data_IF_537582836678
#
_entry.id   IF_537582836678
#
_cell.length_a   1.000
_cell.length_b   1.000
_cell.length_c   1.000
_cell.angle_alpha   90.00
_cell.angle_beta   90.00
_cell.angle_gamma   90.00
#
_symmetry.space_group_name_H-M   'P 1'
#
loop_
_entity.id
_entity.type
_entity.pdbx_description
1 polymer ?
#
# COMPACT_ATOMS: atom_id res chain seq x y z
N UNK A 1 -12.38 -26.61 -8.37
CA UNK A 1 -12.99 -25.97 -7.02
C UNK A 1 -12.12 -24.40 -6.43
N UNK A 2 -13.65 -23.58 -6.72
CA UNK A 2 -13.34 -22.08 -6.22
C UNK A 2 -12.73 -21.85 -4.95
N UNK A 3 -12.02 -21.81 -4.64
CA UNK A 3 -11.45 -20.89 -3.14
C UNK A 3 -12.26 -19.99 -3.06
N UNK A 4 -12.65 -20.02 -1.96
CA UNK A 4 -13.63 -18.56 -1.80
C UNK A 4 -12.69 -17.27 -1.59
N UNK A 5 -13.36 -16.32 -2.11
CA UNK A 5 -12.62 -15.05 -2.13
C UNK A 5 -12.57 -14.58 -0.87
N UNK A 6 -12.95 -15.05 0.24
CA UNK A 6 -12.16 -14.26 1.74
C UNK A 6 -11.08 -14.86 1.58
N UNK A 7 -10.76 -16.35 1.52
CA UNK A 7 -9.14 -16.95 1.54
C UNK A 7 -8.21 -15.81 1.64
N UNK A 8 -8.62 -15.78 0.03
CA UNK A 8 -6.98 -14.95 -0.64
C UNK A 8 -7.12 -13.34 -0.36
N UNK A 9 -8.51 -12.87 0.15
CA UNK A 9 -8.20 -10.98 0.69
C UNK A 9 -7.44 -11.61 2.12
N UNK A 10 -7.74 -12.37 3.35
CA UNK A 10 -6.83 -12.87 4.12
C UNK A 10 -5.27 -13.10 3.97
N UNK A 11 -5.19 -13.83 2.95
CA UNK A 11 -3.76 -14.20 2.32
C UNK A 11 -3.33 -13.10 1.83
N UNK A 12 -3.58 -11.62 1.45
CA UNK A 12 -3.12 -10.97 1.15
C UNK A 12 -3.43 -9.30 1.88
N UNK A 13 -3.80 -9.81 3.02
CA UNK A 13 -3.76 -8.94 4.31
C UNK A 13 -2.06 -9.55 4.87
N UNK A 14 -1.98 -10.81 4.98
CA UNK A 14 -0.63 -11.21 6.04
C UNK A 14 0.38 -10.91 5.46
N UNK A 15 0.44 -11.14 3.93
CA UNK A 15 1.40 -10.86 2.83
C UNK A 15 1.90 -9.69 3.12
N UNK A 16 1.19 -8.65 3.36
CA UNK A 16 1.45 -6.99 3.47
C UNK A 16 1.97 -6.96 4.69
N UNK A 17 1.51 -7.20 5.66
CA UNK A 17 1.56 -7.59 7.38
C UNK A 17 2.58 -8.04 7.86
N UNK A 18 2.99 -9.23 7.17
CA UNK A 18 4.40 -9.88 7.22
C UNK A 18 5.34 -9.26 6.33
N UNK A 19 5.51 -8.43 5.46
CA UNK A 19 6.50 -7.38 4.67
C UNK A 19 6.93 -6.58 5.51
N UNK A 20 5.74 -5.74 6.18
CA UNK A 20 6.05 -4.51 7.53
C UNK A 20 6.75 -5.44 8.73
N UNK A 21 6.29 -6.62 8.91
CA UNK A 21 7.04 -6.94 10.13
C UNK A 21 8.41 -7.52 10.20
N UNK A 22 9.15 -7.23 8.95
CA UNK A 22 10.61 -7.62 8.68
C UNK A 22 11.53 -6.14 9.02
N UNK A 23 10.11 -4.95 9.08
CA UNK A 23 10.90 -3.61 9.89
C UNK A 23 10.91 -3.43 11.36
N UNK A 24 10.14 -4.20 11.82
CA UNK A 24 9.95 -4.19 13.40
C UNK A 24 11.26 -3.93 14.27
N UNK A 25 11.90 -2.91 14.61
CA UNK A 25 13.24 -3.31 15.72
C UNK A 25 13.64 -1.90 15.69
N UNK A 26 12.50 -1.06 16.37
CA UNK A 26 13.23 0.25 16.66
C UNK A 26 14.21 1.42 15.64
N UNK A 27 13.95 0.93 14.78
CA UNK A 27 15.36 1.31 14.00
C UNK A 27 14.69 2.92 13.62
N UNK A 28 15.63 3.65 13.53
CA UNK A 28 15.20 4.92 13.60
C UNK A 28 16.44 5.78 12.21
N UNK A 29 17.00 4.79 11.74
CA UNK A 29 18.38 4.91 10.56
C UNK A 29 18.59 4.21 9.76
N UNK A 30 18.49 4.15 8.47
CA UNK A 30 18.69 2.92 7.16
C UNK A 30 19.72 2.46 7.09
N UNK A 31 20.55 2.60 8.71
CA UNK A 31 22.02 2.19 8.88
C UNK A 31 21.42 0.77 9.52
N UNK A 32 20.94 0.81 10.66
CA UNK A 32 20.32 0.24 11.11
C UNK A 32 19.47 -0.81 10.47
N UNK A 33 18.61 -0.82 9.51
CA UNK A 33 17.65 -1.30 8.83
C UNK A 33 18.68 -2.01 7.40
N UNK A 34 20.05 -1.42 7.19
CA UNK A 34 21.03 -1.77 5.98
C UNK A 34 21.27 -3.22 6.34
N UNK A 35 21.36 -3.34 7.50
CA UNK A 35 22.06 -5.28 8.17
C UNK A 35 21.08 -6.33 7.88
N UNK A 36 19.75 -6.55 7.02
CA UNK A 36 18.96 -7.53 6.77
C UNK A 36 19.29 -8.08 5.55
N UNK A 37 19.26 -9.02 5.25
CA UNK A 37 19.20 -9.66 3.55
C UNK A 37 17.97 -9.41 2.66
N UNK A 38 18.53 -8.85 1.41
CA UNK A 38 17.42 -9.07 0.49
C UNK A 38 15.56 -8.79 0.93
N UNK A 39 15.35 -7.57 0.22
CA UNK A 39 13.82 -6.78 0.65
C UNK A 39 13.84 -5.60 1.52
N UNK A 40 15.18 -5.58 1.62
CA UNK A 40 14.81 -4.18 2.60
C UNK A 40 14.60 -2.71 1.84
N UNK A 41 14.53 -2.69 0.73
CA UNK A 41 14.00 -1.33 -0.08
C UNK A 41 12.43 -1.20 0.05
N UNK A 42 12.18 -2.43 -0.26
CA UNK A 42 10.07 -2.64 -0.39
C UNK A 42 9.95 -2.55 1.24
N UNK A 43 10.88 -3.15 2.40
CA UNK A 43 10.53 -3.20 3.72
C UNK A 43 10.19 -1.83 4.85
N UNK A 44 11.45 -1.25 4.16
CA UNK A 44 11.84 0.73 4.18
C UNK A 44 10.71 1.70 3.54
N UNK A 45 10.45 1.58 2.59
CA UNK A 45 9.10 2.23 2.05
C UNK A 45 8.06 1.79 2.20
N UNK A 46 7.88 0.86 2.89
CA UNK A 46 6.28 0.46 3.52
C UNK A 46 6.42 0.43 5.04
N UNK A 47 7.31 1.56 5.71
CA UNK A 47 7.34 1.79 7.13
C UNK A 47 6.46 2.40 7.62
N UNK A 48 5.66 1.79 8.32
CA UNK A 48 4.39 2.69 9.21
C UNK A 48 3.21 2.19 8.49
N UNK A 49 2.99 2.09 7.28
CA UNK A 49 1.77 1.46 6.44
C UNK A 49 1.13 0.47 7.15
N UNK A 50 -0.54 0.71 7.06
CA UNK A 50 -1.26 0.06 7.38
C UNK A 50 -2.44 -0.83 6.59
N UNK A 51 -2.99 -1.87 6.56
CA UNK A 51 -3.72 -2.26 6.07
C UNK A 51 -5.11 -1.98 6.34
N UNK A 52 -6.01 -1.10 5.83
CA UNK A 52 -7.33 -0.98 6.00
C UNK A 52 -8.12 -1.91 5.17
N UNK A 53 -7.90 -2.11 3.96
CA UNK A 53 -8.70 -3.50 3.05
C UNK A 53 -8.01 -3.85 2.52
N UNK A 54 -8.26 -5.30 2.32
CA UNK A 54 -8.27 -6.12 1.03
C UNK A 54 -9.51 -7.10 0.64
N UNK A 55 -9.16 -7.36 -0.65
CA UNK A 55 -10.50 -7.87 -1.20
C UNK A 55 -10.87 -7.57 -2.67
N UNK A 56 -11.16 -8.45 -4.00
CA UNK A 56 -12.22 -8.50 -4.53
C UNK A 56 -11.39 -7.64 -5.81
N UNK A 57 -9.87 -8.03 -5.45
CA UNK A 57 -9.07 -6.66 -6.61
C UNK A 57 -8.57 -5.23 -5.77
N UNK A 58 -8.86 -5.72 -4.75
CA UNK A 58 -8.97 -4.03 -4.17
C UNK A 58 -7.75 -4.38 -2.90
N UNK A 59 -6.80 -3.09 -2.88
CA UNK A 59 -6.14 -2.99 -1.47
C UNK A 59 -5.79 -1.62 -1.22
N UNK A 60 -6.42 -1.18 0.07
CA UNK A 60 -6.34 -0.01 0.46
C UNK A 60 -5.43 0.67 1.64
N UNK A 61 -4.48 0.95 1.58
CA UNK A 61 -3.70 1.32 2.76
C UNK A 61 -3.70 2.55 3.55
N UNK A 62 -3.19 2.89 4.53
CA UNK A 62 -2.67 4.49 4.82
C UNK A 62 -1.25 4.27 5.16
N UNK A 63 -0.89 5.33 5.24
CA UNK A 63 1.05 5.52 5.59
C UNK A 63 0.98 7.15 6.41
N UNK A 64 1.65 7.09 7.46
CA UNK A 64 1.85 8.50 7.55
C UNK A 64 3.62 8.45 7.43
N UNK A 65 3.83 10.06 6.57
CA UNK A 65 4.77 9.75 6.14
C UNK A 65 6.11 9.83 6.96
N UNK A 66 6.89 8.86 7.07
CA UNK A 66 8.10 9.07 8.34
C UNK A 66 9.12 10.12 7.36
N UNK A 67 9.92 10.98 8.40
CA UNK A 67 10.83 11.70 8.30
C UNK A 67 12.22 11.15 7.29
N UNK A 68 12.75 10.01 7.47
CA UNK A 68 13.71 9.25 6.78
C UNK A 68 13.23 8.81 5.24
N UNK A 69 11.81 9.10 4.87
CA UNK A 69 11.34 8.93 3.55
C UNK A 69 11.48 9.99 2.48
N UNK A 70 11.75 10.97 3.23
CA UNK A 70 11.40 12.36 2.99
C UNK A 70 13.10 12.63 2.20
N UNK A 71 13.03 13.41 1.03
CA UNK A 71 14.50 13.90 0.95
C UNK A 71 14.71 15.57 1.05
N UNK A 72 15.35 16.55 0.67
CA UNK A 72 16.40 17.99 1.40
C UNK A 72 15.59 18.93 1.25
N UNK A 73 13.63 18.51 0.64
CA UNK A 73 12.50 19.37 0.66
C UNK A 73 11.47 18.82 1.94
N UNK A 74 12.22 17.91 2.62
CA UNK A 74 10.97 16.96 3.31
C UNK A 74 9.39 16.84 2.79
N UNK A 75 9.66 16.63 1.40
CA UNK A 75 8.52 15.74 0.78
C UNK A 75 9.06 14.33 0.65
N UNK A 76 7.90 13.29 0.42
CA UNK A 76 8.30 11.75 0.49
C UNK A 76 8.84 11.57 -0.73
N UNK A 77 9.56 10.60 -0.89
CA UNK A 77 10.65 10.47 -1.89
C UNK A 77 10.14 9.51 -2.93
N UNK A 78 9.81 10.32 -4.15
CA UNK A 78 9.30 9.31 -5.65
C UNK A 78 9.85 8.18 -5.75
N UNK A 79 10.81 7.46 -5.41
CA UNK A 79 11.13 5.89 -5.65
C UNK A 79 10.39 5.32 -4.39
N UNK A 80 10.11 5.69 -2.79
CA UNK A 80 9.64 5.32 -1.80
C UNK A 80 8.06 5.09 -2.68
N UNK A 81 7.68 6.40 -2.79
CA UNK A 81 5.84 6.16 -3.49
C UNK A 81 6.08 5.18 -4.46
N UNK A 82 6.66 4.83 -5.66
CA UNK A 82 6.94 3.95 -6.37
C UNK A 82 7.10 2.39 -6.07
N UNK A 83 7.40 2.27 -4.92
CA UNK A 83 7.59 0.90 -4.11
C UNK A 83 6.18 0.43 -3.01
N UNK A 84 5.53 1.70 -2.55
CA UNK A 84 4.70 1.27 -1.68
C UNK A 84 3.36 1.06 -2.68
N UNK A 85 3.84 1.79 -4.06
CA UNK A 85 2.18 1.56 -5.01
C UNK A 85 2.28 0.20 -5.87
N UNK A 86 3.57 -0.17 -5.68
CA UNK A 86 4.24 -1.58 -6.48
C UNK A 86 3.63 -2.63 -5.17
N UNK A 87 3.58 -2.85 -4.27
CA UNK A 87 3.13 -3.80 -3.23
C UNK A 87 2.19 -3.91 -2.66
N UNK A 88 1.12 -2.49 -2.94
CA UNK A 88 0.08 -2.60 -2.86
C UNK A 88 -0.89 -2.80 -3.51
N UNK A 89 -0.19 -2.70 -5.48
CA UNK A 89 -0.31 -3.48 -6.12
C UNK A 89 -0.74 -4.89 -6.65
N UNK A 90 0.35 -5.77 -5.95
CA UNK A 90 0.53 -6.75 -5.86
C UNK A 90 -0.16 -7.17 -5.18
N UNK A 91 -0.65 -6.83 -3.95
CA UNK A 91 -1.81 -7.48 -2.91
C UNK A 91 -3.17 -7.50 -3.91
N UNK A 92 -3.58 -6.27 -4.33
CA UNK A 92 -4.47 -5.87 -4.85
C UNK A 92 -4.70 -7.49 -5.71
N UNK A 93 -3.65 -7.60 -6.66
CA UNK A 93 -3.89 -8.77 -7.24
C UNK A 93 -4.24 -10.00 -6.73
N UNK A 94 -3.16 -10.18 -5.52
CA UNK A 94 -3.41 -11.53 -4.78
C UNK A 94 -4.58 -11.71 -4.48
N UNK A 95 -5.31 -10.80 -4.20
CA UNK A 95 -6.58 -10.56 -3.81
C UNK A 95 -8.04 -11.64 -4.84
N UNK A 96 -7.16 -12.06 -5.61
CA UNK A 96 -7.99 -12.31 -6.95
C UNK A 96 -7.57 -13.60 -7.68
N UNK A 97 -6.27 -13.76 -7.27
CA UNK A 97 -5.00 -14.82 -8.27
C UNK A 97 -4.47 -15.54 -7.16
N UNK A 98 -4.85 -15.19 -6.30
CA UNK A 98 -4.65 -16.15 -4.63
C UNK A 98 -2.89 -16.36 -4.55
N UNK A 99 -1.71 -15.67 -5.56
CA UNK A 99 -0.42 -15.53 -5.29
C UNK A 99 0.04 -14.26 -6.11
N UNK A 100 1.29 -13.58 -5.37
CA UNK A 100 1.62 -12.26 -5.90
C UNK A 100 2.00 -12.64 -7.21
N UNK A 101 2.41 -11.48 -7.76
CA UNK A 101 2.43 -11.78 -9.45
C UNK A 101 3.77 -10.65 -9.67
N UNK A 102 4.78 -10.96 -10.01
CA UNK A 102 5.48 -9.82 -10.66
C UNK A 102 5.17 -8.51 -11.67
N UNK A 103 5.56 -7.51 -11.02
CA UNK A 103 5.19 -6.21 -11.87
C UNK A 103 6.16 -6.15 -13.15
N UNK A 104 5.94 -6.59 -14.26
CA UNK A 104 6.83 -6.23 -15.24
C UNK A 104 6.94 -4.56 -16.05
N UNK A 105 5.76 -4.32 -15.75
CA UNK A 105 5.81 -2.44 -16.23
C UNK A 105 4.91 -1.92 -15.30
N UNK A 106 5.03 -0.58 -14.83
CA UNK A 106 4.56 0.47 -14.37
C UNK A 106 4.23 1.73 -14.97
N UNK A 107 3.50 2.49 -14.88
CA UNK A 107 3.03 3.55 -14.68
C UNK A 107 2.86 4.61 -13.83
N UNK A 108 3.50 5.68 -13.35
CA UNK A 108 3.01 6.24 -12.13
C UNK A 108 2.91 7.97 -12.31
N UNK A 109 2.15 8.56 -12.56
CA UNK A 109 1.81 10.08 -12.86
C UNK A 109 1.69 10.82 -11.26
N UNK A 110 2.81 11.78 -11.18
CA UNK A 110 3.09 12.53 -9.67
C UNK A 110 2.08 13.86 -10.15
N UNK A 111 0.73 14.26 -9.22
CA UNK A 111 0.28 15.20 -8.83
C UNK A 111 0.20 16.66 -8.40
N UNK A 112 0.84 15.82 -6.83
CA UNK A 112 1.00 16.86 -5.45
C UNK A 112 2.21 15.52 -4.77
N UNK A 113 3.02 16.41 -4.02
CA UNK A 113 4.22 16.37 -3.45
C UNK A 113 3.07 15.87 -1.70
N UNK A 114 3.39 15.21 -0.95
CA UNK A 114 3.44 14.64 0.55
C UNK A 114 4.29 15.03 1.05
N UNK A 115 4.05 15.68 2.43
CA UNK A 115 5.09 16.11 3.45
C UNK A 115 5.72 14.85 4.10
N UNK A 116 6.78 15.24 4.82
CA UNK A 116 6.70 14.73 6.35
C UNK A 116 5.98 14.90 7.37
N UNK A 117 5.04 14.08 8.05
CA UNK A 117 3.98 13.15 8.95
C UNK A 117 2.33 13.73 8.23
N UNK A 118 2.39 13.30 6.97
CA UNK A 118 1.29 13.84 6.28
C UNK A 118 0.61 12.19 6.18
N UNK A 119 -0.70 12.20 6.13
CA UNK A 119 -1.54 10.93 6.35
C UNK A 119 -1.79 10.60 4.50
N UNK A 120 -0.93 9.65 3.97
CA UNK A 120 -1.29 9.53 2.83
C UNK A 120 -2.48 8.38 2.54
N UNK A 121 -3.27 8.18 1.67
CA UNK A 121 -3.77 6.93 1.29
C UNK A 121 -3.63 6.19 0.06
N UNK A 122 -3.67 5.25 -0.40
CA UNK A 122 -3.18 4.13 -1.07
C UNK A 122 -4.16 2.92 -1.38
N UNK A 123 -5.06 3.50 -2.96
CA UNK A 123 -6.02 2.76 -2.86
C UNK A 123 -5.58 1.99 -4.48
N UNK A 124 -5.18 1.05 -4.34
CA UNK A 124 -4.87 -0.04 -5.88
C UNK A 124 -6.33 -0.68 -5.98
N UNK A 125 -6.08 -0.69 -7.19
CA UNK A 125 -7.63 -1.55 -7.77
C UNK A 125 -7.40 -2.50 -9.44
N UNK A 126 -7.76 -3.51 -9.61
CA UNK A 126 -7.42 -4.49 -10.53
C UNK A 126 -8.39 -4.08 -11.04
N UNK A 127 -7.96 -3.33 -12.66
CA UNK A 127 -8.86 -2.94 -13.46
C UNK A 127 -9.20 -3.97 -14.75
N UNK A 128 -7.95 -4.83 -15.35
CA UNK A 128 -8.34 -5.53 -16.06
C UNK A 128 -7.50 -6.91 -16.04
N UNK A 129 -7.84 -7.86 -16.34
CA UNK A 129 -7.14 -9.02 -16.21
C UNK A 129 -6.79 -9.82 -17.60
N UNK A 130 -5.94 -9.33 -17.99
CA UNK A 130 -5.41 -9.93 -19.28
C UNK A 130 -3.87 -11.07 -19.12
N UNK A 131 -3.74 -11.82 -20.26
CA UNK A 131 -2.71 -12.88 -20.30
C UNK A 131 -1.47 -11.99 -20.29
N UNK A 132 -1.14 -10.78 -20.42
CA UNK A 132 -0.24 -9.58 -19.47
C UNK A 132 -0.63 -8.76 -18.92
N UNK A 133 -0.96 -9.40 -17.42
CA UNK A 133 -1.41 -8.13 -15.97
C UNK A 133 -0.89 -6.95 -16.46
N UNK A 134 -2.13 -6.61 -16.81
CA UNK A 134 -1.71 -4.80 -16.89
C UNK A 134 -2.65 -4.16 -15.41
N UNK A 135 -1.80 -3.51 -14.31
CA UNK A 135 -1.82 -3.24 -12.87
C UNK A 135 -2.03 -2.06 -13.41
N UNK A 136 -3.29 -1.49 -13.13
CA UNK A 136 -3.51 0.16 -13.13
C UNK A 136 -3.68 0.66 -11.83
N UNK A 137 -2.70 0.78 -11.32
CA UNK A 137 -2.37 1.17 -9.80
C UNK A 137 -2.40 2.80 -10.02
N UNK A 138 -3.94 3.16 -9.59
CA UNK A 138 -3.93 4.77 -9.75
C UNK A 138 -3.84 5.36 -8.33
N UNK A 139 -2.60 6.32 -8.08
CA UNK A 139 -2.34 7.08 -7.43
C UNK A 139 -3.81 7.88 -7.10
N UNK A 140 -5.14 8.53 -6.82
CA UNK A 140 -5.78 9.29 -6.48
C UNK A 140 -5.22 10.02 -5.67
N UNK A 141 -4.14 11.26 -5.46
CA UNK A 141 -4.36 11.79 -4.58
C UNK A 141 -5.20 12.93 -4.57
N UNK A 142 -6.34 12.31 -4.41
CA UNK A 142 -7.95 13.14 -3.81
C UNK A 142 -7.87 13.41 -2.30
N UNK A 143 -7.15 14.10 -1.78
CA UNK A 143 -6.61 14.28 -0.44
C UNK A 143 -8.03 14.72 0.12
N UNK A 144 -8.77 15.52 -1.14
CA UNK A 144 -10.31 16.17 0.58
C UNK A 144 -11.43 15.36 -0.14
N UNK A 145 -11.12 14.18 -0.97
CA UNK A 145 -12.71 13.54 -1.52
C UNK A 145 -12.54 12.36 -0.64
N UNK A 146 -11.65 11.96 -0.15
CA UNK A 146 -11.06 10.79 0.64
C UNK A 146 -11.37 10.67 2.06
N UNK A 147 -10.97 12.01 2.53
CA UNK A 147 -11.28 12.51 3.62
C UNK A 147 -12.95 12.40 3.99
N UNK A 148 -13.61 12.87 3.40
CA UNK A 148 -15.36 12.48 3.33
C UNK A 148 -15.70 11.50 3.28
N UNK A 149 -15.19 10.72 2.02
CA UNK A 149 -14.97 9.32 2.25
C UNK A 149 -14.71 8.40 3.28
N UNK A 150 -14.48 8.26 3.81
CA UNK A 150 -13.44 8.28 5.07
C UNK A 150 -14.45 7.64 6.36
N UNK A 151 -15.02 9.48 6.40
CA UNK A 151 -15.81 9.90 7.28
C UNK A 151 -17.22 9.54 7.44
N UNK A 152 -17.57 9.31 5.70
CA UNK A 152 -18.63 8.39 5.74
C UNK A 152 -19.05 7.39 5.94
N UNK A 153 -17.95 6.38 5.87
CA UNK A 153 -17.55 4.31 5.51
C UNK A 153 -17.87 4.47 7.20
N UNK A 154 -16.75 5.66 8.09
CA UNK A 154 -16.37 5.57 9.61
C UNK A 154 -17.78 5.67 10.16
N UNK A 155 -18.65 6.87 9.81
CA UNK A 155 -19.70 7.17 10.23
C UNK A 155 -20.92 5.78 10.14
N UNK A 156 -20.79 5.57 9.51
CA UNK A 156 -21.23 4.11 8.82
C UNK A 156 -21.35 2.82 9.49
N UNK A 157 -20.04 2.83 9.92
CA UNK A 157 -19.62 1.85 10.87
C UNK A 157 -20.45 1.24 12.28
N UNK A 158 -20.08 3.27 13.02
CA UNK A 158 -20.41 3.35 14.35
C UNK A 158 -22.38 3.14 14.44
N UNK A 159 -22.85 3.61 13.23
CA UNK A 159 -24.57 3.36 13.14
C UNK A 159 -24.67 1.70 13.04
N UNK A 160 -23.79 0.99 12.53
CA UNK A 160 -24.17 -0.45 12.79
C UNK A 160 -23.56 -1.16 13.89
N UNK A 161 -23.28 -0.57 15.18
CA UNK A 161 -23.26 -1.34 16.51
C UNK A 161 -24.07 -0.69 17.09
N UNK A 162 -24.62 0.25 17.12
CA UNK A 162 -25.61 0.76 18.16
C UNK A 162 -26.80 0.31 17.74
#
# INVERSE_FOLDING_TARGET
>A
MGMGGGEEAVAAREWLEGMMSRVDGGATTVAEICGSKAGLFDAVAMWGLKVLHTGGGRALCSLCVPKFLTGEGGYWHAGSIASVIDDVGAAAIMTTEGHIKVSVDFDISYFCPAKVNEEVVIDARLVMRATLNKVKSRLEGEMEALKKRLEEVLNKRETQYK
#
